data_IF_811197338093
#
_entry.id   IF_811197338093
#
_cell.length_a   1.000
_cell.length_b   1.000
_cell.length_c   1.000
_cell.angle_alpha   90.00
_cell.angle_beta   90.00
_cell.angle_gamma   90.00
#
_symmetry.space_group_name_H-M   'P 1'
#
loop_
_entity.id
_entity.type
_entity.pdbx_description
1 polymer ?
#
# COMPACT_ATOMS: atom_id res chain seq x y z
N UNK A 1 -40.79 54.85 -43.08
CA UNK A 1 -38.90 55.04 -42.33
C UNK A 1 -39.46 54.98 -40.92
N UNK A 2 -39.51 53.90 -39.96
CA UNK A 2 -39.21 53.37 -38.78
C UNK A 2 -37.80 53.69 -38.17
N UNK A 3 -37.80 54.59 -36.77
CA UNK A 3 -36.34 55.01 -36.56
C UNK A 3 -35.96 53.83 -35.44
N UNK A 4 -36.40 52.97 -35.09
CA UNK A 4 -36.02 51.97 -34.02
C UNK A 4 -35.54 50.39 -34.68
N UNK A 5 -33.88 50.92 -35.27
CA UNK A 5 -33.57 49.53 -36.26
C UNK A 5 -33.07 48.74 -35.07
N UNK A 6 -33.63 47.77 -34.92
CA UNK A 6 -32.73 46.72 -33.77
C UNK A 6 -31.69 45.45 -34.87
N UNK A 7 -31.07 45.78 -35.14
CA UNK A 7 -30.03 44.45 -35.44
C UNK A 7 -29.55 43.63 -34.44
N UNK A 8 -30.04 42.57 -34.49
CA UNK A 8 -29.95 41.50 -33.28
C UNK A 8 -28.67 41.02 -34.41
N UNK A 9 -27.47 40.63 -33.87
CA UNK A 9 -26.30 40.62 -34.77
C UNK A 9 -26.37 39.28 -34.23
N UNK A 10 -25.89 38.05 -35.03
CA UNK A 10 -26.01 36.57 -34.28
C UNK A 10 -24.87 35.93 -33.81
N UNK A 11 -24.84 36.21 -32.48
CA UNK A 11 -23.85 35.99 -31.56
C UNK A 11 -23.75 34.80 -31.75
N UNK A 12 -22.91 34.08 -32.19
CA UNK A 12 -21.98 32.80 -33.07
C UNK A 12 -22.36 31.86 -32.38
N UNK A 13 -22.27 30.20 -33.06
CA UNK A 13 -22.31 29.17 -32.28
C UNK A 13 -21.07 28.68 -31.31
N UNK A 14 -19.89 29.65 -31.25
CA UNK A 14 -18.73 29.96 -30.44
C UNK A 14 -18.73 29.17 -29.35
N UNK A 15 -19.99 29.65 -28.54
CA UNK A 15 -20.34 29.33 -27.39
C UNK A 15 -20.50 27.73 -27.14
N UNK A 16 -20.76 26.81 -27.82
CA UNK A 16 -21.30 25.80 -27.66
C UNK A 16 -20.05 24.88 -27.83
N UNK A 17 -18.63 25.06 -29.01
CA UNK A 17 -17.83 24.63 -29.31
C UNK A 17 -16.97 24.94 -28.10
N UNK A 18 -16.91 25.86 -27.57
CA UNK A 18 -15.84 26.39 -26.39
C UNK A 18 -15.96 25.43 -25.29
N UNK A 19 -17.02 25.31 -24.67
CA UNK A 19 -17.83 24.09 -23.96
C UNK A 19 -17.30 22.77 -24.01
N UNK A 20 -18.14 22.04 -25.28
CA UNK A 20 -17.96 20.92 -25.71
C UNK A 20 -16.14 20.80 -25.65
N UNK A 21 -14.89 21.58 -26.14
CA UNK A 21 -13.76 21.57 -26.41
C UNK A 21 -13.39 21.62 -24.67
N UNK A 22 -13.58 22.34 -23.39
CA UNK A 22 -13.11 22.25 -22.46
C UNK A 22 -13.84 20.96 -21.92
N UNK A 23 -15.00 20.59 -22.13
CA UNK A 23 -15.22 19.27 -21.32
C UNK A 23 -14.42 18.02 -22.13
N UNK A 24 -14.54 18.07 -23.46
CA UNK A 24 -13.62 17.09 -24.10
C UNK A 24 -11.86 17.24 -23.54
N UNK A 25 -11.36 18.07 -23.52
CA UNK A 25 -10.22 18.50 -22.82
C UNK A 25 -9.64 17.96 -21.33
N UNK A 26 -11.13 18.22 -20.71
CA UNK A 26 -10.76 17.65 -19.70
C UNK A 26 -11.01 16.12 -19.65
N UNK A 27 -11.77 15.53 -20.48
CA UNK A 27 -12.18 14.38 -20.11
C UNK A 27 -11.18 13.69 -20.71
N UNK A 28 -10.44 14.13 -21.66
CA UNK A 28 -9.19 13.79 -22.28
C UNK A 28 -7.93 13.74 -21.48
N UNK A 29 -7.81 14.94 -20.53
CA UNK A 29 -6.95 14.99 -19.58
C UNK A 29 -7.03 14.34 -18.67
N UNK A 30 -8.25 13.33 -17.94
CA UNK A 30 -8.56 12.47 -16.98
C UNK A 30 -8.19 11.34 -17.60
N UNK A 31 -8.70 10.82 -19.45
CA UNK A 31 -8.33 9.70 -19.53
C UNK A 31 -6.89 9.28 -20.07
N UNK A 32 -5.96 10.03 -19.06
CA UNK A 32 -4.37 9.90 -19.08
C UNK A 32 -4.26 8.90 -18.12
N UNK A 33 -4.56 7.67 -19.05
CA UNK A 33 -3.81 6.11 -18.73
C UNK A 33 -2.77 6.03 -19.73
N UNK A 34 -2.30 6.77 -20.36
CA UNK A 34 -1.51 6.43 -21.80
C UNK A 34 -0.23 6.77 -20.79
N UNK A 35 0.93 5.91 -20.63
CA UNK A 35 2.40 5.98 -20.72
C UNK A 35 3.04 6.96 -21.37
N UNK A 36 3.09 8.52 -20.37
CA UNK A 36 4.34 9.13 -20.27
C UNK A 36 5.57 8.60 -18.97
N UNK A 37 6.85 8.60 -19.57
CA UNK A 37 8.12 8.27 -18.75
C UNK A 37 7.81 8.76 -17.35
N UNK A 38 6.94 7.83 -16.47
CA UNK A 38 6.38 7.80 -15.00
C UNK A 38 7.69 8.37 -14.21
N UNK A 39 9.06 8.02 -14.65
CA UNK A 39 10.24 8.37 -14.17
C UNK A 39 10.50 9.88 -13.71
N UNK A 40 9.82 10.55 -14.17
CA UNK A 40 10.23 12.30 -14.37
C UNK A 40 9.35 13.14 -13.49
N UNK A 41 8.65 12.52 -12.88
CA UNK A 41 6.99 13.08 -12.02
C UNK A 41 7.51 12.82 -10.73
N UNK A 42 7.78 13.93 -9.79
CA UNK A 42 7.81 13.81 -8.57
C UNK A 42 7.26 12.76 -7.71
N UNK A 43 8.08 12.17 -6.62
CA UNK A 43 7.40 11.01 -5.79
C UNK A 43 6.88 12.14 -5.08
N UNK A 44 6.40 13.02 -4.97
CA UNK A 44 5.64 14.18 -3.85
C UNK A 44 5.60 13.60 -2.52
N UNK A 45 6.83 13.28 -1.61
CA UNK A 45 7.30 12.95 -0.27
C UNK A 45 7.53 10.91 -0.16
N UNK A 46 7.31 10.32 -1.66
CA UNK A 46 6.99 8.76 -1.47
C UNK A 46 8.67 8.27 -1.31
N UNK A 47 9.11 7.49 -0.56
CA UNK A 47 10.13 6.93 -0.73
C UNK A 47 10.68 5.87 -2.75
N UNK A 48 11.95 6.02 -2.10
CA UNK A 48 12.10 4.86 -3.29
C UNK A 48 12.01 3.61 -3.65
N UNK A 49 11.01 2.74 -3.83
CA UNK A 49 10.62 1.81 -4.24
C UNK A 49 11.77 1.01 -4.52
N UNK A 50 11.42 -0.14 -3.40
CA UNK A 50 13.20 -0.70 -3.31
C UNK A 50 12.44 -2.71 -3.61
N UNK A 51 11.12 -2.96 -3.76
CA UNK A 51 10.83 -4.12 -4.53
C UNK A 51 10.53 -4.19 -5.65
N UNK A 52 10.25 -5.18 -6.31
CA UNK A 52 9.46 -5.21 -7.85
C UNK A 52 7.58 -5.02 -7.72
N UNK A 53 6.58 -4.89 -6.46
CA UNK A 53 5.99 -4.37 -6.54
C UNK A 53 5.91 -2.83 -6.01
N UNK A 54 6.43 -2.69 -5.36
CA UNK A 54 6.24 -0.87 -4.98
C UNK A 54 6.09 0.19 -6.05
N UNK A 55 7.50 0.32 -7.30
CA UNK A 55 6.73 0.96 -8.35
C UNK A 55 5.10 0.97 -9.29
N UNK A 56 4.44 0.22 -8.99
CA UNK A 56 3.34 0.04 -9.61
C UNK A 56 2.45 1.29 -8.32
N UNK A 57 2.33 0.62 -7.02
CA UNK A 57 1.90 1.90 -6.19
C UNK A 57 2.32 3.22 -6.71
N UNK A 58 3.79 3.23 -6.71
CA UNK A 58 4.36 5.11 -6.98
C UNK A 58 3.62 5.38 -8.26
N UNK A 59 3.32 4.55 -9.45
CA UNK A 59 2.74 5.20 -10.66
C UNK A 59 1.27 5.15 -10.27
N UNK A 60 0.37 4.56 -9.42
CA UNK A 60 -0.41 4.72 -9.16
C UNK A 60 -1.12 6.25 -8.11
N UNK A 61 0.17 6.32 -7.10
CA UNK A 61 0.09 7.80 -6.68
C UNK A 61 0.46 8.78 -7.40
N UNK A 62 1.61 9.17 -8.48
CA UNK A 62 1.40 10.02 -9.16
C UNK A 62 0.41 10.63 -10.08
N UNK A 63 0.01 9.50 -10.86
CA UNK A 63 -1.18 9.45 -11.72
C UNK A 63 -2.86 9.98 -10.79
N UNK A 64 -2.62 9.25 -9.73
CA UNK A 64 -3.81 10.47 -8.34
C UNK A 64 -3.66 11.60 -8.11
N UNK A 65 -2.07 11.77 -7.67
CA UNK A 65 -1.70 13.28 -8.13
C UNK A 65 -2.05 13.97 -8.95
N UNK A 66 -1.72 13.92 -9.97
CA UNK A 66 -1.87 14.59 -11.23
C UNK A 66 -3.20 14.74 -11.51
N UNK A 67 -4.23 13.94 -11.19
CA UNK A 67 -6.03 14.21 -11.79
C UNK A 67 -6.13 14.83 -10.24
N UNK A 68 -5.74 14.81 -8.77
CA UNK A 68 -5.81 15.89 -7.73
C UNK A 68 -5.35 17.11 -8.54
N UNK A 69 -4.22 17.07 -8.55
CA UNK A 69 -3.65 18.44 -9.00
C UNK A 69 -4.58 19.45 -10.18
N UNK A 70 -4.70 18.72 -11.10
CA UNK A 70 -5.54 19.19 -12.61
C UNK A 70 -6.89 19.51 -11.98
N UNK A 71 -7.28 18.96 -11.04
CA UNK A 71 -8.81 19.23 -10.43
C UNK A 71 -8.86 20.12 -9.37
N UNK A 72 -7.43 20.45 -8.31
CA UNK A 72 -7.76 21.57 -7.51
C UNK A 72 -7.08 22.87 -8.48
N UNK A 73 -6.06 22.85 -9.89
CA UNK A 73 -5.84 24.00 -10.04
C UNK A 73 -7.00 24.67 -10.77
N UNK A 74 -8.10 23.43 -11.14
CA UNK A 74 -9.20 24.37 -12.20
C UNK A 74 -10.23 24.96 -10.95
N UNK A 75 -10.40 24.09 -9.51
CA UNK A 75 -11.21 24.74 -8.93
C UNK A 75 -10.13 25.92 -8.30
N UNK A 76 -9.15 26.08 -7.56
CA UNK A 76 -8.49 27.12 -7.30
C UNK A 76 -8.95 28.29 -8.40
N UNK A 77 -8.10 27.93 -9.83
CA UNK A 77 -8.64 28.89 -10.88
C UNK A 77 -10.38 29.39 -10.62
N UNK A 78 -11.11 28.95 -10.45
CA UNK A 78 -12.69 29.36 -10.62
C UNK A 78 -12.50 30.43 -9.27
N UNK A 79 -12.61 29.78 -8.52
CA UNK A 79 -12.50 31.02 -7.14
C UNK A 79 -11.95 32.19 -7.06
N UNK A 80 -10.59 32.11 -7.64
CA UNK A 80 -9.75 32.85 -8.10
C UNK A 80 -10.88 34.42 -9.05
N UNK A 81 -10.73 33.10 -9.74
CA UNK A 81 -11.46 34.16 -11.07
C UNK A 81 -12.93 34.56 -10.61
N UNK A 82 -13.76 34.33 -9.62
CA UNK A 82 -14.82 34.60 -9.06
C UNK A 82 -14.36 35.83 -8.34
N UNK A 83 -13.42 36.12 -7.27
CA UNK A 83 -13.11 36.55 -6.05
C UNK A 83 -12.55 38.02 -7.19
N UNK A 84 -11.51 37.80 -8.10
CA UNK A 84 -10.82 39.13 -8.89
C UNK A 84 -11.96 39.53 -10.19
N UNK A 85 -12.95 38.88 -10.29
CA UNK A 85 -13.91 39.35 -11.36
C UNK A 85 -15.13 39.85 -11.12
N UNK A 86 -15.76 39.50 -10.07
CA UNK A 86 -16.92 39.49 -9.54
C UNK A 86 -17.15 40.31 -8.30
N UNK A 87 -15.85 40.64 -7.27
CA UNK A 87 -16.13 41.78 -6.43
C UNK A 87 -16.61 42.87 -6.60
N UNK A 88 -17.19 43.59 -5.59
CA UNK A 88 -17.75 44.86 -5.63
C UNK A 88 -17.21 45.82 -6.36
N UNK A 89 -15.88 46.43 -6.20
CA UNK A 89 -15.09 46.95 -6.08
C UNK A 89 -14.84 47.38 -8.05
N UNK A 90 -15.02 46.13 -8.45
CA UNK A 90 -14.94 46.61 -10.15
C UNK A 90 -16.25 46.32 -11.06
N UNK A 91 -17.25 45.38 -10.14
CA UNK A 91 -18.99 44.99 -10.71
C UNK A 91 -19.24 46.68 -10.78
N UNK A 92 -19.15 47.36 -9.80
CA UNK A 92 -20.02 47.94 -9.23
C UNK A 92 -21.35 48.24 -9.08
N UNK A 93 -22.00 46.91 -9.09
CA UNK A 93 -23.29 46.31 -8.92
C UNK A 93 -23.37 45.68 -7.22
N UNK A 94 -24.47 46.31 -6.79
CA UNK A 94 -24.80 46.76 -5.52
C UNK A 94 -25.64 45.33 -5.12
N UNK A 95 -26.03 44.41 -6.13
CA UNK A 95 -27.07 43.39 -6.08
C UNK A 95 -26.95 42.45 -6.75
N UNK A 96 -26.57 41.31 -6.77
CA UNK A 96 -25.81 40.78 -8.25
C UNK A 96 -27.40 39.58 -8.93
N UNK A 97 -27.24 39.20 -9.77
CA UNK A 97 -28.24 38.74 -10.62
C UNK A 97 -28.49 37.66 -9.37
N UNK A 98 -29.67 37.12 -9.15
CA UNK A 98 -29.81 35.85 -8.86
C UNK A 98 -30.86 34.39 -9.62
N UNK A 99 -29.83 34.20 -9.85
CA UNK A 99 -30.29 32.70 -10.75
C UNK A 99 -29.82 31.31 -9.55
N UNK A 100 -31.50 30.75 -9.50
CA UNK A 100 -31.48 29.28 -8.95
C UNK A 100 -30.93 28.43 -9.59
N UNK A 101 -31.23 28.12 -10.90
CA UNK A 101 -31.00 26.67 -11.13
C UNK A 101 -30.14 26.84 -13.04
N UNK A 102 -29.69 25.81 -13.05
CA UNK A 102 -28.76 25.39 -14.34
C UNK A 102 -28.52 24.12 -14.19
N UNK A 103 -30.15 23.93 -15.19
CA UNK A 103 -29.67 21.82 -14.91
C UNK A 103 -28.82 21.68 -15.90
N UNK A 104 -27.96 22.14 -17.12
CA UNK A 104 -26.76 21.73 -18.13
C UNK A 104 -25.74 21.76 -17.07
N UNK A 105 -25.56 23.17 -16.25
CA UNK A 105 -23.70 23.14 -15.03
C UNK A 105 -24.01 21.82 -14.18
N UNK A 106 -25.30 21.64 -13.72
CA UNK A 106 -25.47 20.56 -13.05
C UNK A 106 -25.50 19.43 -13.48
N UNK A 107 -26.01 19.02 -14.16
CA UNK A 107 -25.67 17.50 -15.05
C UNK A 107 -23.99 17.50 -15.14
N UNK A 108 -23.08 18.46 -15.43
CA UNK A 108 -22.10 18.88 -15.97
C UNK A 108 -20.75 18.46 -14.69
N UNK A 109 -21.12 18.94 -13.72
CA UNK A 109 -20.21 18.52 -12.23
C UNK A 109 -21.14 17.83 -11.65
N UNK A 110 -22.05 16.88 -11.85
CA UNK A 110 -22.19 15.51 -11.51
C UNK A 110 -21.80 14.46 -12.25
N UNK A 111 -21.87 14.60 -13.34
CA UNK A 111 -21.43 13.36 -14.20
C UNK A 111 -19.89 13.39 -14.43
N UNK A 112 -19.48 14.54 -14.56
CA UNK A 112 -17.77 14.58 -14.73
C UNK A 112 -17.05 14.32 -13.78
N UNK A 113 -17.34 14.28 -12.09
CA UNK A 113 -16.60 13.59 -11.11
C UNK A 113 -16.85 11.99 -11.08
N UNK A 114 -18.21 11.55 -11.32
CA UNK A 114 -18.43 10.26 -11.23
C UNK A 114 -17.19 9.33 -12.36
N UNK A 115 -17.73 10.06 -13.66
CA UNK A 115 -16.68 9.22 -14.76
C UNK A 115 -14.92 9.22 -14.21
N UNK A 116 -14.00 10.54 -13.32
CA UNK A 116 -13.05 10.53 -12.86
C UNK A 116 -13.01 9.36 -11.87
N UNK A 117 -14.14 9.59 -10.78
CA UNK A 117 -13.93 8.28 -9.63
C UNK A 117 -14.12 6.83 -9.83
N UNK A 118 -14.80 6.96 -11.47
CA UNK A 118 -15.00 5.51 -11.93
C UNK A 118 -13.56 4.87 -12.78
N UNK A 119 -13.19 6.19 -13.47
CA UNK A 119 -11.72 5.42 -13.77
C UNK A 119 -10.26 5.05 -12.70
N UNK A 120 -10.60 6.10 -11.45
CA UNK A 120 -9.69 5.89 -10.74
C UNK A 120 -9.82 4.43 -10.03
N UNK A 121 -11.16 4.54 -9.83
CA UNK A 121 -11.46 2.73 -9.29
C UNK A 121 -10.73 1.92 -9.78
N UNK A 122 -11.32 1.60 -11.11
CA UNK A 122 -10.57 0.73 -12.01
C UNK A 122 -9.37 -0.08 -12.37
N UNK A 123 -8.45 1.29 -12.13
CA UNK A 123 -6.90 1.23 -11.73
C UNK A 123 -6.51 0.70 -10.63
N UNK A 124 -7.02 1.72 -9.84
CA UNK A 124 -7.04 0.61 -8.08
C UNK A 124 -7.57 -0.59 -8.20
N UNK A 125 -8.36 -0.66 -8.60
CA UNK A 125 -8.95 -2.53 -7.98
C UNK A 125 -8.14 -3.28 -9.20
N UNK A 126 -7.58 -2.98 -10.52
CA UNK A 126 -6.75 -3.58 -11.13
C UNK A 126 -5.31 -4.24 -10.67
N UNK A 127 -4.82 -2.97 -9.82
CA UNK A 127 -3.19 -3.17 -9.11
C UNK A 127 -3.23 -3.38 -7.87
N UNK A 128 -4.64 -3.35 -7.17
CA UNK A 128 -4.87 -3.86 -5.65
C UNK A 128 -4.66 -5.42 -5.82
N UNK A 129 -5.63 -6.25 -6.76
CA UNK A 129 -5.53 -7.23 -7.07
C UNK A 129 -4.53 -7.97 -7.75
N UNK A 130 -3.80 -6.91 -8.31
CA UNK A 130 -2.20 -7.66 -8.42
C UNK A 130 -1.09 -7.50 -7.40
N UNK A 131 -1.57 -7.10 -6.55
CA UNK A 131 -0.33 -6.89 -5.24
C UNK A 131 -1.11 -8.18 -4.20
N UNK A 132 -2.03 -8.33 -4.73
CA UNK A 132 -2.45 -9.48 -3.28
C UNK A 132 -2.32 -10.53 -4.06
N UNK A 133 -2.01 -11.11 -5.43
CA UNK A 133 -2.31 -12.46 -6.33
C UNK A 133 -0.84 -13.29 -5.36
N UNK A 134 -1.24 -14.28 -4.54
CA UNK A 134 -0.34 -14.98 -4.43
C UNK A 134 0.66 -15.77 -5.27
N UNK A 135 1.29 -16.26 -5.26
CA UNK A 135 2.19 -17.21 -6.19
C UNK A 135 3.51 -18.32 -6.21
N UNK A 136 3.74 -18.90 -6.26
CA UNK A 136 4.96 -20.00 -5.54
C UNK A 136 6.10 -18.88 -5.15
N UNK A 137 6.28 -18.65 -3.81
CA UNK A 137 7.07 -18.16 -2.66
C UNK A 137 8.61 -18.90 -3.39
N UNK A 138 9.39 -18.35 -2.97
CA UNK A 138 11.11 -18.83 -2.53
C UNK A 138 11.49 -19.12 -1.22
N UNK A 139 10.62 -18.28 -0.73
CA UNK A 139 11.31 -18.22 1.21
C UNK A 139 9.53 -18.06 1.78
N UNK A 140 9.59 -18.38 2.82
CA UNK A 140 8.34 -18.06 3.49
C UNK A 140 8.83 -17.45 5.43
N UNK A 141 8.22 -16.48 5.29
CA UNK A 141 8.67 -16.14 6.88
C UNK A 141 7.15 -15.32 7.30
N UNK A 142 6.87 -15.73 8.87
CA UNK A 142 6.01 -15.66 9.48
C UNK A 142 6.31 -14.88 9.97
N UNK A 143 5.71 -13.47 10.23
CA UNK A 143 5.73 -11.71 11.27
C UNK A 143 4.74 -12.38 12.11
N UNK A 144 5.19 -12.24 13.62
CA UNK A 144 4.45 -12.23 14.65
C UNK A 144 4.96 -10.95 15.43
N UNK A 145 3.00 -10.00 15.42
CA UNK A 145 3.02 -9.42 16.32
C UNK A 145 2.77 -9.51 17.60
N UNK A 146 3.51 -8.75 18.39
CA UNK A 146 3.49 -8.70 20.17
C UNK A 146 3.35 -7.77 20.73
N UNK A 147 3.16 -7.22 22.12
CA UNK A 147 3.21 -6.05 22.93
C UNK A 147 4.40 -6.76 23.39
N UNK A 148 5.42 -5.44 23.24
CA UNK A 148 5.58 -4.07 21.90
C UNK A 148 6.67 -4.18 21.32
N UNK A 149 7.03 -5.75 20.83
CA UNK A 149 7.73 -6.07 19.51
C UNK A 149 7.42 -7.26 18.27
N UNK A 150 8.41 -7.25 18.13
CA UNK A 150 8.15 -8.06 16.41
C UNK A 150 9.25 -9.63 17.27
N UNK A 151 8.05 -10.90 15.87
CA UNK A 151 9.43 -11.88 16.19
C UNK A 151 9.02 -12.45 14.31
N UNK A 152 10.19 -12.67 14.18
CA UNK A 152 10.10 -13.15 12.62
C UNK A 152 10.97 -14.60 12.31
N UNK A 153 9.77 -15.55 12.25
CA UNK A 153 10.03 -16.91 11.90
C UNK A 153 10.15 -17.57 10.41
N UNK A 154 11.64 -17.51 10.33
CA UNK A 154 12.43 -17.86 9.03
C UNK A 154 11.59 -19.46 8.43
N UNK A 155 10.68 -19.53 7.81
CA UNK A 155 10.21 -21.04 7.48
C UNK A 155 10.77 -22.01 6.33
N UNK A 156 12.12 -22.09 7.22
CA UNK A 156 12.90 -22.80 5.95
C UNK A 156 13.75 -23.77 6.22
N UNK A 157 14.32 -24.49 5.59
CA UNK A 157 15.31 -25.56 5.79
C UNK A 157 16.75 -25.01 6.19
N UNK A 158 16.99 -25.17 7.35
CA UNK A 158 18.43 -24.43 7.31
C UNK A 158 19.76 -25.83 7.80
N UNK A 159 19.34 -26.79 8.03
CA UNK A 159 20.45 -27.74 8.12
C UNK A 159 20.55 -28.51 6.40
N UNK A 160 19.99 -28.48 5.48
CA UNK A 160 20.11 -28.78 4.28
C UNK A 160 19.23 -30.15 4.17
N UNK A 161 18.85 -30.91 5.39
CA UNK A 161 18.28 -31.83 5.26
C UNK A 161 16.90 -32.23 5.24
N UNK A 162 16.60 -32.48 4.12
CA UNK A 162 15.09 -32.58 3.74
C UNK A 162 14.08 -33.53 4.50
N UNK A 163 15.00 -34.29 5.51
CA UNK A 163 14.32 -35.57 6.14
C UNK A 163 14.06 -35.09 7.86
N UNK A 164 14.48 -33.69 8.18
CA UNK A 164 14.31 -32.96 9.35
C UNK A 164 13.29 -31.71 9.33
N UNK A 165 12.50 -31.61 10.05
CA UNK A 165 12.11 -32.51 11.15
C UNK A 165 10.74 -33.93 10.72
N UNK A 166 11.16 -35.16 11.27
CA UNK A 166 10.31 -36.10 11.11
C UNK A 166 8.84 -35.86 10.72
N UNK A 167 8.48 -35.77 9.68
CA UNK A 167 7.14 -36.48 9.16
C UNK A 167 6.00 -34.84 9.50
N UNK A 168 5.48 -34.10 8.66
CA UNK A 168 4.66 -33.82 7.97
C UNK A 168 3.81 -32.70 9.04
N UNK A 169 3.58 -33.13 10.47
CA UNK A 169 2.59 -31.95 10.43
C UNK A 169 3.59 -30.32 11.35
N UNK A 170 2.43 -29.82 10.92
CA UNK A 170 3.02 -28.12 11.74
C UNK A 170 3.33 -27.99 12.99
N UNK A 171 4.01 -27.72 13.38
CA UNK A 171 4.78 -27.48 14.49
C UNK A 171 3.34 -27.20 15.43
N UNK A 172 3.10 -26.86 16.74
CA UNK A 172 2.13 -26.54 17.68
C UNK A 172 2.30 -24.95 17.72
N UNK A 173 3.73 -24.39 17.43
CA UNK A 173 3.92 -22.47 17.26
C UNK A 173 3.13 -22.19 16.40
N UNK A 174 2.99 -22.85 14.61
CA UNK A 174 2.90 -22.29 13.72
C UNK A 174 1.12 -23.19 13.29
N UNK A 175 1.00 -23.17 14.46
CA UNK A 175 -1.14 -24.43 14.99
C UNK A 175 -1.74 -23.32 14.08
N UNK A 176 -1.59 -22.07 14.99
CA UNK A 176 -2.64 -20.99 14.50
C UNK A 176 -3.27 -20.32 13.04
N UNK A 177 -2.07 -20.60 12.26
CA UNK A 177 -1.76 -20.81 10.68
C UNK A 177 -2.60 -21.06 9.72
N UNK A 178 -3.32 -20.95 8.76
CA UNK A 178 -4.63 -21.96 8.62
C UNK A 178 -4.06 -22.55 7.20
N UNK A 179 -4.61 -23.62 7.01
CA UNK A 179 -3.92 -24.96 6.52
C UNK A 179 -3.50 -24.88 5.11
N UNK A 180 -4.29 -23.65 4.65
CA UNK A 180 -3.87 -23.06 2.85
C UNK A 180 -2.93 -22.85 3.04
N UNK A 181 -2.25 -21.83 3.91
CA UNK A 181 -0.52 -21.24 3.64
C UNK A 181 0.34 -22.26 4.10
N UNK A 182 -0.25 -23.08 5.15
CA UNK A 182 1.14 -23.98 5.80
C UNK A 182 1.61 -25.46 4.16
N UNK A 183 0.81 -25.25 3.45
CA UNK A 183 0.98 -25.64 1.91
C UNK A 183 2.13 -25.24 1.54
N UNK A 184 2.28 -23.85 1.65
CA UNK A 184 3.74 -23.55 0.71
C UNK A 184 5.08 -23.39 1.49
N UNK A 185 4.60 -24.39 3.13
CA UNK A 185 6.39 -24.93 3.89
C UNK A 185 6.82 -25.34 2.77
N UNK A 186 8.31 -25.10 3.12
CA UNK A 186 9.37 -25.84 2.16
C UNK A 186 9.32 -27.40 3.00
N UNK A 187 9.67 -28.46 2.38
CA UNK A 187 9.72 -29.90 2.94
C UNK A 187 10.96 -30.15 3.89
N UNK A 188 10.92 -30.32 4.91
CA UNK A 188 12.29 -30.36 5.96
C UNK A 188 12.23 -28.79 6.84
N UNK A 189 11.05 -28.13 7.07
CA UNK A 189 11.22 -26.52 8.00
C UNK A 189 11.21 -26.78 9.22
N UNK A 190 12.72 -27.45 9.38
CA UNK A 190 13.04 -26.82 11.01
C UNK A 190 13.12 -25.59 11.57
N UNK A 191 12.86 -24.12 11.03
CA UNK A 191 13.10 -23.26 10.98
C UNK A 191 13.91 -22.89 12.01
N UNK A 192 14.07 -21.22 11.81
CA UNK A 192 15.12 -20.52 13.08
C UNK A 192 13.87 -19.10 12.90
N UNK A 193 14.27 -18.38 14.26
CA UNK A 193 13.75 -16.89 14.71
C UNK A 193 14.61 -16.21 15.01
N UNK A 194 13.85 -14.87 14.66
CA UNK A 194 14.29 -13.45 14.95
C UNK A 194 13.68 -13.06 15.83
N UNK A 195 13.35 -12.47 17.24
CA UNK A 195 12.88 -12.11 18.90
C UNK A 195 13.11 -10.59 19.16
N UNK A 196 12.42 -9.43 19.23
CA UNK A 196 12.70 -8.44 19.71
C UNK A 196 12.30 -7.89 20.93
N UNK A 197 12.46 -7.57 21.82
CA UNK A 197 12.40 -7.53 23.36
C UNK A 197 12.03 -6.22 23.38
N UNK A 198 10.53 -6.02 23.89
CA UNK A 198 9.75 -4.59 24.05
C UNK A 198 10.77 -3.90 24.82
N UNK A 199 10.98 -2.42 24.15
CA UNK A 199 11.21 -1.50 24.95
C UNK A 199 12.94 -1.28 24.64
N UNK A 200 13.69 -2.37 24.52
CA UNK A 200 15.05 -2.83 24.47
C UNK A 200 15.57 -2.03 22.31
N UNK A 201 16.31 -1.80 23.14
CA UNK A 201 17.42 -0.94 21.84
C UNK A 201 18.79 -1.72 21.69
N UNK A 202 19.49 -2.40 20.75
CA UNK A 202 20.66 -3.01 20.91
C UNK A 202 21.44 -1.60 21.34
N UNK A 203 22.45 -1.94 22.42
CA UNK A 203 23.03 -0.83 23.31
C UNK A 203 24.21 -0.65 22.59
N UNK A 204 25.22 -1.34 21.87
CA UNK A 204 26.13 -0.85 20.77
C UNK A 204 25.70 -0.48 19.29
N UNK A 205 25.36 -0.71 18.55
CA UNK A 205 24.33 -0.04 17.25
C UNK A 205 23.18 1.02 17.70
N UNK A 206 22.78 1.20 18.52
CA UNK A 206 21.54 1.96 18.93
C UNK A 206 20.37 1.48 18.18
N UNK A 207 20.01 0.22 17.66
CA UNK A 207 19.61 -0.21 16.88
C UNK A 207 17.99 -1.03 18.13
N UNK A 208 16.75 -0.13 17.51
CA UNK A 208 15.70 -0.03 18.00
C UNK A 208 14.84 -0.83 18.07
N UNK A 209 15.20 -2.71 17.43
CA UNK A 209 14.04 -3.40 17.44
C UNK A 209 15.20 -4.81 16.84
N UNK A 210 14.02 -5.91 16.14
CA UNK A 210 14.55 -7.06 15.81
C UNK A 210 15.10 -6.78 14.28
N UNK A 211 15.77 -7.49 13.46
CA UNK A 211 15.99 -7.05 12.12
C UNK A 211 15.77 -8.43 11.17
N UNK A 212 14.94 -8.08 10.68
CA UNK A 212 14.17 -8.76 9.39
C UNK A 212 15.26 -9.11 8.20
N UNK A 213 15.87 -10.29 7.93
CA UNK A 213 16.48 -10.39 6.63
C UNK A 213 15.85 -10.99 5.52
N UNK A 214 16.26 -9.97 4.48
CA UNK A 214 15.75 -10.72 3.07
C UNK A 214 16.52 -10.79 2.19
N UNK A 215 16.20 -11.97 1.36
CA UNK A 215 17.11 -12.29 0.20
C UNK A 215 16.97 -11.51 -1.35
N UNK A 216 17.81 -10.61 -1.73
CA UNK A 216 17.85 -10.06 -2.70
C UNK A 216 17.12 -10.98 -4.02
N UNK A 217 16.04 -10.58 -4.52
CA UNK A 217 15.55 -11.14 -6.20
C UNK A 217 14.82 -12.05 -5.71
N UNK A 218 14.54 -12.55 -4.71
CA UNK A 218 13.95 -13.98 -4.25
C UNK A 218 12.70 -13.47 -3.61
N UNK A 219 11.43 -14.20 -4.22
CA UNK A 219 10.41 -13.82 -3.93
C UNK A 219 9.81 -14.30 -2.25
N UNK A 220 9.90 -13.30 -1.34
CA UNK A 220 9.19 -14.15 0.34
C UNK A 220 7.82 -13.67 0.06
N UNK A 221 7.58 -14.65 0.29
CA UNK A 221 6.39 -14.62 1.20
C UNK A 221 6.01 -14.24 3.12
N UNK A 222 5.39 -13.30 3.03
CA UNK A 222 4.86 -12.85 4.49
C UNK A 222 3.70 -13.37 4.85
N UNK A 223 3.21 -14.31 6.10
CA UNK A 223 2.47 -14.61 6.79
C UNK A 223 2.16 -13.89 8.07
N UNK A 224 1.51 -13.29 8.32
CA UNK A 224 0.92 -12.58 9.44
C UNK A 224 0.31 -12.76 10.44
N UNK A 225 0.86 -12.58 11.85
CA UNK A 225 -0.15 -13.20 12.66
C UNK A 225 -0.31 -12.43 14.15
N UNK A 226 -0.83 -12.14 14.91
CA UNK A 226 -0.86 -11.50 15.79
C UNK A 226 -1.14 -12.41 17.47
N UNK A 227 0.05 -12.05 18.46
CA UNK A 227 -0.26 -13.26 19.49
C UNK A 227 -1.27 -12.25 20.71
N UNK A 228 -2.14 -10.82 20.25
CA UNK A 228 -2.49 -10.46 21.49
C UNK A 228 -3.42 -9.16 20.74
N UNK A 229 -2.96 -8.07 20.08
CA UNK A 229 -3.94 -7.03 19.53
C UNK A 229 -3.48 -6.62 18.00
N UNK A 230 -4.26 -5.70 17.35
CA UNK A 230 -3.73 -5.01 16.16
C UNK A 230 -2.92 -4.57 16.45
N UNK A 231 -1.76 -5.40 15.10
CA UNK A 231 -0.70 -4.03 15.06
C UNK A 231 -0.75 -3.87 13.66
N UNK A 232 0.34 -3.72 12.84
CA UNK A 232 0.70 -3.12 11.18
C UNK A 232 2.05 -3.00 10.96
N UNK A 233 2.12 -4.19 10.06
CA UNK A 233 3.44 -4.35 9.47
C UNK A 233 3.60 -3.63 8.23
N UNK A 234 4.55 -2.46 8.14
CA UNK A 234 4.91 -1.72 7.15
C UNK A 234 6.56 -1.10 7.00
N UNK A 235 6.96 -1.53 6.26
CA UNK A 235 8.33 -1.31 5.65
C UNK A 235 8.14 -0.24 4.75
N UNK A 236 8.57 0.75 5.14
CA UNK A 236 7.96 2.05 4.48
C UNK A 236 8.76 2.08 3.14
N UNK A 237 9.78 2.05 2.83
CA UNK A 237 10.21 1.68 1.42
C UNK A 237 9.78 0.59 0.26
N UNK A 238 8.71 -0.65 0.83
CA UNK A 238 7.77 -1.49 0.15
C UNK A 238 6.58 -1.01 -0.73
N UNK A 239 6.18 0.63 0.42
CA UNK A 239 5.17 1.14 0.06
C UNK A 239 3.83 0.40 0.22
N UNK A 240 3.86 -0.51 1.09
CA UNK A 240 3.00 -1.81 0.89
C UNK A 240 2.78 -2.01 2.65
N UNK A 241 1.79 -1.77 3.33
CA UNK A 241 1.65 -2.10 4.82
C UNK A 241 0.02 -2.95 4.67
N UNK A 242 0.10 -4.24 5.87
CA UNK A 242 -0.71 -4.90 6.01
C UNK A 242 -0.67 -5.20 7.70
N UNK A 243 -1.84 -5.30 8.03
CA UNK A 243 -2.54 -5.04 9.75
C UNK A 243 -2.48 -6.67 9.87
N UNK A 244 -1.69 -6.67 10.93
CA UNK A 244 -1.28 -8.03 12.01
C UNK A 244 -2.63 -8.23 12.70
N UNK A 245 -3.38 -8.73 12.81
CA UNK A 245 -4.64 -9.17 13.40
C UNK A 245 -4.82 -10.29 14.37
N UNK A 246 -5.26 -10.50 15.36
CA UNK A 246 -5.42 -11.57 16.25
C UNK A 246 -6.57 -12.42 15.83
N UNK A 247 -6.04 -13.88 14.98
CA UNK A 247 -6.97 -14.37 14.75
C UNK A 247 -7.37 -14.46 13.13
N UNK A 248 -6.88 -13.54 12.59
CA UNK A 248 -6.87 -13.43 11.27
C UNK A 248 -5.57 -13.39 10.57
N UNK A 249 -5.10 -14.66 10.06
CA UNK A 249 -4.18 -14.57 9.06
C UNK A 249 -4.13 -13.63 7.70
N UNK A 250 -3.32 -12.70 7.54
CA UNK A 250 -2.76 -11.92 6.70
C UNK A 250 -2.07 -12.68 5.82
N UNK A 251 -1.89 -12.12 4.69
CA UNK A 251 -0.63 -12.39 3.41
C UNK A 251 -0.52 -12.18 2.57
N UNK A 252 1.09 -11.88 2.11
CA UNK A 252 1.47 -10.66 1.01
C UNK A 252 2.80 -11.12 0.38
N UNK A 253 3.22 -10.93 -0.38
CA UNK A 253 4.67 -11.38 -1.10
C UNK A 253 5.06 -9.96 -1.71
N UNK A 254 6.32 -10.18 -1.70
CA UNK A 254 7.78 -9.22 -2.24
C UNK A 254 8.78 -9.79 -2.59
N UNK A 255 9.13 -8.66 -3.70
CA UNK A 255 10.55 -9.22 -4.07
C UNK A 255 11.66 -8.18 -3.58
N UNK A 256 12.43 -8.13 -2.87
CA UNK A 256 13.23 -7.26 -2.51
C UNK A 256 14.22 -6.81 -3.84
N UNK A 257 14.65 -5.56 -4.55
CA UNK A 257 15.11 -5.61 -5.66
C UNK A 257 16.77 -4.43 -5.45
N UNK A 258 16.64 -4.07 -3.97
CA UNK A 258 18.06 -3.66 -3.51
C UNK A 258 18.30 -3.86 -2.38
N UNK A 259 19.85 -4.19 -2.42
CA UNK A 259 20.61 -3.89 -1.48
C UNK A 259 20.51 -3.10 -0.22
N UNK A 260 20.35 -3.60 1.46
CA UNK A 260 20.73 -2.60 2.31
C UNK A 260 19.59 -2.70 3.73
N UNK A 261 19.93 -1.77 4.33
CA UNK A 261 19.26 -1.41 5.69
C UNK A 261 17.58 -1.00 5.70
N UNK A 262 16.81 -0.61 5.76
CA UNK A 262 16.03 -0.20 5.74
C UNK A 262 14.98 -0.11 6.98
N UNK A 263 13.91 0.78 7.66
CA UNK A 263 13.55 0.80 8.50
C UNK A 263 11.37 0.04 8.43
N UNK A 264 11.70 -0.45 9.24
CA UNK A 264 10.01 -1.26 9.72
C UNK A 264 9.61 -0.44 11.02
N UNK A 265 8.41 -0.48 10.20
CA UNK A 265 7.99 0.45 12.01
C UNK A 265 5.93 -0.19 12.42
N UNK A 266 5.43 -0.10 12.98
CA UNK A 266 4.35 -0.77 13.45
C UNK A 266 2.94 0.63 13.07
N UNK A 267 2.09 0.31 12.55
CA UNK A 267 1.65 1.47 11.47
C UNK A 267 -0.41 1.76 12.30
N UNK A 268 -0.49 0.67 13.08
CA UNK A 268 -1.63 0.33 13.98
C UNK A 268 -1.94 0.71 15.64
N UNK A 269 -2.17 1.04 16.01
CA UNK A 269 -2.51 2.09 17.51
C UNK A 269 -2.23 0.38 18.48
N UNK A 270 -1.16 0.25 19.07
CA UNK A 270 -1.43 -1.46 19.72
C UNK A 270 -1.05 -0.73 21.00
N UNK A 271 -0.91 0.16 21.49
CA UNK A 271 -0.69 0.69 23.28
C UNK A 271 0.37 1.49 23.52
N UNK A 272 0.80 1.24 24.26
CA UNK A 272 1.36 2.29 25.42
C UNK A 272 2.47 2.37 24.62
N UNK A 273 3.32 1.59 24.04
CA UNK A 273 4.96 1.82 23.37
C UNK A 273 4.45 1.35 21.72
N UNK A 274 3.81 1.70 21.37
CA UNK A 274 3.53 2.05 19.87
C UNK A 274 4.08 2.58 18.80
N UNK A 275 4.57 3.49 19.40
CA UNK A 275 5.93 4.26 18.48
C UNK A 275 6.80 4.04 18.85
N UNK A 276 7.62 2.55 19.97
CA UNK A 276 8.61 1.91 19.77
C UNK A 276 8.61 0.60 19.10
N UNK A 277 7.25 0.40 19.04
CA UNK A 277 7.55 -0.94 17.67
C UNK A 277 8.07 -0.95 16.37
N UNK A 278 9.24 -0.62 16.29
CA UNK A 278 10.24 -0.26 15.14
C UNK A 278 11.27 -1.66 14.81
N UNK A 279 11.69 -2.06 14.09
CA UNK A 279 11.98 -2.77 13.61
C UNK A 279 13.33 -2.87 11.94
N UNK A 280 14.09 -3.24 11.52
CA UNK A 280 14.76 -3.14 10.42
C UNK A 280 14.79 -4.31 9.33
N UNK A 281 14.91 -3.86 8.46
CA UNK A 281 15.15 -4.83 7.25
C UNK A 281 16.19 -4.71 6.59
N UNK A 282 16.63 -5.69 6.47
CA UNK A 282 18.29 -5.85 5.79
C UNK A 282 18.12 -6.82 4.63
N UNK A 283 18.01 -6.20 3.60
CA UNK A 283 18.08 -7.02 2.01
C UNK A 283 19.42 -7.33 1.85
N UNK A 284 19.92 -8.70 1.89
CA UNK A 284 21.11 -9.56 1.71
C UNK A 284 21.36 -10.03 0.50
N UNK A 285 22.62 -10.69 -0.10
CA UNK A 285 22.92 -11.35 -1.29
C UNK A 285 22.17 -13.03 -0.61
N UNK A 286 21.64 -13.67 -1.38
CA UNK A 286 21.02 -14.67 -1.41
C UNK A 286 21.95 -15.61 -0.18
N UNK A 287 23.15 -15.49 -0.36
CA UNK A 287 24.63 -16.57 0.27
C UNK A 287 24.82 -15.64 1.26
N UNK A 288 24.28 -14.60 2.25
CA UNK A 288 25.02 -13.80 3.31
C UNK A 288 22.92 -14.09 3.85
N UNK A 289 22.29 -14.41 3.36
CA UNK A 289 20.60 -14.55 3.83
C UNK A 289 20.50 -16.34 4.36
N UNK A 290 21.34 -17.16 3.65
CA UNK A 290 21.18 -18.64 3.81
C UNK A 290 22.37 -18.35 5.50
N UNK A 291 23.86 -17.65 5.37
CA UNK A 291 24.58 -17.64 5.95
C UNK A 291 23.76 -17.12 7.22
N UNK A 292 23.11 -16.18 7.32
CA UNK A 292 22.39 -15.52 8.29
C UNK A 292 21.88 -16.92 9.50
N UNK A 293 20.67 -17.40 8.60
CA UNK A 293 19.93 -18.15 8.96
C UNK A 293 20.10 -19.20 9.80
N UNK A 294 21.94 -19.65 9.63
CA UNK A 294 22.67 -20.73 10.12
C UNK A 294 23.02 -20.04 11.24
N UNK A 295 23.87 -19.06 11.02
CA UNK A 295 24.14 -17.79 12.66
C UNK A 295 22.93 -18.04 13.72
N UNK A 296 21.65 -17.78 13.21
CA UNK A 296 20.29 -17.95 14.00
C UNK A 296 20.49 -19.43 14.62
N UNK A 297 20.51 -20.26 14.09
CA UNK A 297 20.91 -21.85 14.82
C UNK A 297 21.57 -21.71 15.53
N UNK A 298 23.60 -21.67 15.16
CA UNK A 298 24.02 -21.69 16.14
C UNK A 298 23.87 -20.96 17.65
N UNK A 299 23.33 -19.97 17.44
CA UNK A 299 22.93 -19.05 18.71
C UNK A 299 21.42 -19.72 19.27
N UNK A 300 21.34 -20.94 18.88
CA UNK A 300 20.44 -21.45 19.55
C UNK A 300 18.79 -21.14 19.12
N UNK A 301 18.84 -20.31 18.13
CA UNK A 301 16.96 -19.89 17.87
C UNK A 301 16.44 -20.74 17.21
N UNK A 302 17.01 -21.95 17.59
CA UNK A 302 15.95 -23.18 16.00
C UNK A 302 14.63 -23.12 16.69
N UNK A 303 14.11 -23.69 15.48
CA UNK A 303 12.35 -23.94 15.67
C UNK A 303 11.54 -22.43 15.54
N UNK A 304 10.46 -22.04 15.46
CA UNK A 304 9.11 -21.04 15.92
C UNK A 304 8.89 -20.33 16.99
N UNK A 305 8.78 -18.91 16.90
CA UNK A 305 7.90 -18.23 18.27
C UNK A 305 6.58 -18.83 17.63
N UNK A 306 5.84 -18.96 18.70
CA UNK A 306 4.17 -18.99 19.26
C UNK A 306 3.81 -17.83 18.19
N UNK A 307 2.98 -18.35 16.80
CA UNK A 307 2.03 -17.33 16.23
C UNK A 307 0.77 -17.61 16.10
N UNK A 308 0.35 -16.43 16.88
CA UNK A 308 -0.98 -16.06 16.68
C UNK A 308 -1.80 -16.72 18.08
N UNK A 309 -3.12 -16.35 18.06
CA UNK A 309 -3.59 -16.51 19.28
C UNK A 309 -4.01 -18.25 19.38
N UNK A 310 -4.26 -18.79 20.48
CA UNK A 310 -4.85 -20.26 20.20
C UNK A 310 -6.49 -20.42 19.47
N UNK A 311 -6.69 -21.15 18.51
CA UNK A 311 -8.12 -20.91 17.68
C UNK A 311 -8.54 -22.53 17.35
N UNK A 312 -10.23 -22.86 17.50
CA UNK A 312 -10.30 -23.87 17.10
C UNK A 312 -10.23 -23.94 15.82
N UNK A 313 -9.88 -25.67 15.20
CA UNK A 313 -9.81 -25.62 13.83
C UNK A 313 -10.66 -25.07 12.80
N UNK A 314 -12.11 -25.05 12.85
CA UNK A 314 -13.05 -24.49 12.52
C UNK A 314 -12.89 -22.87 12.15
N UNK A 315 -12.60 -22.18 13.04
CA UNK A 315 -12.41 -21.01 13.36
C UNK A 315 -10.96 -20.34 12.64
N UNK A 316 -10.05 -20.82 12.68
CA UNK A 316 -9.24 -21.04 11.83
C UNK A 316 -8.81 -20.86 10.43
N UNK A 317 -9.72 -21.94 10.20
CA UNK A 317 -9.88 -22.32 8.77
C UNK A 317 -11.36 -21.88 7.84
N UNK A 318 -11.85 -21.06 8.59
CA UNK A 318 -12.99 -20.62 8.21
C UNK A 318 -13.12 -19.84 6.75
N UNK A 319 -12.01 -19.47 6.54
CA UNK A 319 -11.78 -18.35 4.75
C UNK A 319 -11.12 -19.63 4.19
N UNK A 320 -12.09 -19.78 3.31
CA UNK A 320 -11.47 -20.60 2.66
C UNK A 320 -11.24 -19.91 0.87
N UNK A 321 -11.38 -18.74 0.68
CA UNK A 321 -11.09 -18.07 -0.22
C UNK A 321 -9.52 -17.35 -0.26
N UNK A 322 -8.87 -17.07 -1.06
CA UNK A 322 -8.20 -15.97 -1.51
C UNK A 322 -8.62 -15.19 -2.51
N UNK A 323 -9.40 -13.61 -1.16
CA UNK A 323 -10.04 -12.51 -1.89
C UNK A 323 -8.69 -11.80 -2.62
#
# INVERSE_FOLDING_TARGET
>A
MSPYGSDRSPRRPMRRKLLQALTAGVVLATATGCSYTWKDFPRLGMPYPVTEEAPRILSLWQGSWAAALVTGILVWGLILWSVIFHRRSRTKVEVPPQTRYNMPIEALYTVVPLIIVSVLFYFTARDESKLLALSKPAHTINVVGFQWSWGFNYIENVDGDAATPKAGAVPKELASIPDRYTKAFPAGAEGVYEKGIPGDRNPETGNPGPTLYLPKGEKVRFILSSNDVIHSFWVVPFLFKQDVIPGHTNVFEVTPTQEGVFMGKCAELCGVDHSRMLFNVKVVSPEEYRAHLKELAEKGQTGFLPAGIKQTDPARNAETNTL
#
